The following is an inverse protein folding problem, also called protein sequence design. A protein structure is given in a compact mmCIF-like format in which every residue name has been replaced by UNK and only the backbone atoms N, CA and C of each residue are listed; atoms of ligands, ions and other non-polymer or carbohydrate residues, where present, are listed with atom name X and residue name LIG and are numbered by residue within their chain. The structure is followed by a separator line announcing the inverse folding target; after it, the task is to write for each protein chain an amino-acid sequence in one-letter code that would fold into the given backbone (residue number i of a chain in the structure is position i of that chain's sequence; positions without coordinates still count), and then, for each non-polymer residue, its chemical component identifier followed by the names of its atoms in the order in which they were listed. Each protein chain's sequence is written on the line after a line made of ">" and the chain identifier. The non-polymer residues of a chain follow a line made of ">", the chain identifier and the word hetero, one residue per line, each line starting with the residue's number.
data_IF_848459948342
#
_entry.id   IF_848459948342
#
_cell.length_a   1.000
_cell.length_b   1.000
_cell.length_c   1.000
_cell.angle_alpha   90.00
_cell.angle_beta   90.00
_cell.angle_gamma   90.00
#
_symmetry.space_group_name_H-M   'P 1'
#
loop_
_entity.id
_entity.type
_entity.pdbx_description
1 polymer ?
#
# COMPACT_ATOMS: atom_id res chain seq x y z
N UNK A 1 28.54 -18.79 -16.01
CA UNK A 1 27.87 -17.61 -16.07
C UNK A 1 26.46 -18.14 -15.97
N UNK A 2 25.98 -18.45 -15.01
CA UNK A 2 24.24 -18.87 -15.08
C UNK A 2 23.48 -17.60 -14.88
N UNK A 3 22.88 -17.21 -16.17
CA UNK A 3 21.83 -16.24 -16.61
C UNK A 3 20.98 -16.87 -15.81
N UNK A 4 20.32 -16.14 -14.20
CA UNK A 4 18.85 -16.45 -13.84
C UNK A 4 17.85 -15.24 -14.62
N UNK A 5 16.89 -15.75 -15.30
CA UNK A 5 15.87 -14.23 -15.34
C UNK A 5 15.23 -14.09 -13.97
N UNK A 6 15.35 -13.70 -13.49
CA UNK A 6 14.93 -13.03 -12.25
C UNK A 6 13.82 -11.78 -12.34
N UNK A 7 13.21 -11.43 -11.71
CA UNK A 7 12.33 -10.14 -12.06
C UNK A 7 13.05 -8.86 -11.60
N UNK A 8 12.79 -7.90 -11.76
CA UNK A 8 13.88 -6.12 -11.65
C UNK A 8 13.69 -6.35 -9.83
N UNK A 9 12.71 -6.64 -9.27
CA UNK A 9 12.75 -6.33 -7.99
C UNK A 9 13.58 -7.31 -7.38
N UNK A 10 13.52 -8.82 -7.84
CA UNK A 10 14.63 -9.95 -7.52
C UNK A 10 16.02 -9.74 -7.61
N UNK A 11 16.39 -9.23 -8.80
CA UNK A 11 17.73 -8.67 -9.22
C UNK A 11 18.18 -7.11 -8.35
N UNK A 12 17.39 -6.32 -7.98
CA UNK A 12 17.56 -5.09 -6.79
C UNK A 12 17.62 -5.54 -5.65
N UNK A 13 16.96 -7.01 -4.75
CA UNK A 13 17.22 -7.73 -3.99
C UNK A 13 18.44 -8.07 -4.16
N UNK A 14 18.47 -8.96 -4.61
CA UNK A 14 20.28 -9.79 -4.99
C UNK A 14 21.27 -9.10 -4.52
N UNK A 15 21.17 -7.79 -5.17
CA UNK A 15 22.60 -6.50 -5.12
C UNK A 15 22.62 -6.00 -3.99
N UNK A 16 21.46 -5.72 -3.58
CA UNK A 16 20.57 -5.20 -1.93
C UNK A 16 21.39 -6.10 -0.69
N UNK A 17 20.91 -7.30 -0.70
CA UNK A 17 20.98 -8.41 -0.23
C UNK A 17 22.78 -8.58 0.23
N UNK A 18 23.77 -7.99 -0.65
CA UNK A 18 25.10 -8.57 -1.28
C UNK A 18 25.41 -6.75 -0.44
N UNK A 19 24.48 -6.01 -0.83
CA UNK A 19 25.15 -4.30 -0.36
C UNK A 19 24.86 -4.13 0.93
N UNK A 20 23.28 -4.49 1.60
CA UNK A 20 22.62 -4.00 2.94
C UNK A 20 23.28 -4.22 3.75
N UNK A 21 24.63 -4.89 4.31
CA UNK A 21 25.35 -4.82 5.23
C UNK A 21 26.19 -3.61 5.79
N UNK A 22 26.45 -2.71 4.59
CA UNK A 22 27.17 -0.90 4.68
C UNK A 22 26.80 0.05 4.53
N UNK A 23 25.27 0.03 4.40
CA UNK A 23 24.48 1.58 4.18
C UNK A 23 22.75 2.04 4.55
N UNK A 24 22.37 1.71 5.88
CA UNK A 24 21.83 2.68 6.70
C UNK A 24 20.32 2.75 5.89
N UNK A 25 19.96 2.91 4.89
CA UNK A 25 18.21 2.80 4.48
C UNK A 25 17.96 1.55 4.63
N UNK A 26 17.53 1.06 5.41
CA UNK A 26 16.09 0.30 5.66
C UNK A 26 15.24 0.33 4.85
N UNK A 27 14.82 -0.31 4.10
CA UNK A 27 13.40 0.32 3.50
C UNK A 27 12.21 0.19 4.38
N UNK A 28 11.36 1.29 4.59
CA UNK A 28 10.92 2.01 5.56
C UNK A 28 9.46 1.47 4.93
N UNK A 29 9.01 1.40 4.15
CA UNK A 29 7.56 0.59 3.87
C UNK A 29 6.88 -0.73 3.79
N UNK A 30 6.23 -0.90 5.17
CA UNK A 30 5.87 -2.25 5.81
C UNK A 30 5.50 -3.27 4.49
N UNK A 31 4.86 -3.27 3.35
CA UNK A 31 4.81 -3.80 2.63
C UNK A 31 6.07 -4.41 1.72
N UNK A 32 6.64 -3.22 1.27
CA UNK A 32 7.65 -3.51 0.70
C UNK A 32 8.34 -4.60 1.57
N UNK A 33 8.88 -4.15 2.74
CA UNK A 33 9.31 -5.41 3.61
C UNK A 33 8.93 -6.37 4.04
N UNK A 34 7.63 -6.54 4.00
CA UNK A 34 6.84 -7.96 3.89
C UNK A 34 6.72 -8.91 2.49
N UNK A 35 6.85 -8.26 1.20
CA UNK A 35 7.55 -8.78 0.39
C UNK A 35 8.97 -9.45 0.00
N UNK A 36 10.05 -8.38 0.42
CA UNK A 36 11.28 -8.79 0.86
C UNK A 36 11.50 -10.08 1.62
N UNK A 37 10.76 -9.55 3.03
CA UNK A 37 10.68 -10.89 3.82
C UNK A 37 10.14 -12.34 3.50
N UNK A 38 9.11 -12.36 2.62
CA UNK A 38 8.25 -13.47 2.10
C UNK A 38 9.44 -13.60 0.92
N UNK A 39 10.04 -13.35 0.31
CA UNK A 39 11.01 -13.64 -0.89
C UNK A 39 11.99 -14.53 -0.56
N UNK A 40 12.52 -13.80 0.96
CA UNK A 40 13.84 -14.91 1.69
C UNK A 40 13.37 -15.86 1.86
N UNK A 41 12.07 -15.86 2.78
CA UNK A 41 11.51 -17.20 3.02
C UNK A 41 11.34 -18.28 2.16
N UNK A 42 11.11 -17.85 0.24
CA UNK A 42 11.02 -18.87 -0.05
C UNK A 42 12.23 -19.11 -0.90
N UNK A 43 13.16 -18.30 -1.17
CA UNK A 43 14.52 -18.20 -1.70
C UNK A 43 15.10 -19.09 -0.93
N UNK A 44 15.43 -18.85 0.14
CA UNK A 44 16.52 -19.67 1.14
C UNK A 44 15.87 -21.19 1.41
N UNK A 45 14.47 -21.27 1.60
CA UNK A 45 13.72 -22.81 1.81
C UNK A 45 14.15 -23.71 0.24
N UNK A 46 14.18 -22.50 -0.68
CA UNK A 46 14.21 -23.43 -2.11
C UNK A 46 15.86 -23.82 -2.59
N UNK A 47 16.90 -23.47 -1.60
CA UNK A 47 17.83 -24.05 -1.61
C UNK A 47 18.73 -23.47 -2.80
N UNK A 48 19.45 -22.05 -2.80
CA UNK A 48 20.28 -22.00 -3.74
C UNK A 48 21.72 -23.30 -3.34
N UNK A 49 21.04 -24.06 -4.47
CA UNK A 49 22.24 -25.04 -5.14
C UNK A 49 23.14 -25.85 -4.48
N UNK A 50 22.46 -26.13 -2.90
CA UNK A 50 23.66 -27.16 -2.30
C UNK A 50 22.78 -27.87 -1.45
N UNK A 51 23.62 -29.11 -1.50
CA UNK A 51 23.50 -31.00 -0.30
C UNK A 51 22.58 -30.32 0.47
N UNK A 52 20.87 -31.02 0.19
CA UNK A 52 20.10 -30.57 1.53
C UNK A 52 19.90 -31.60 2.40
N UNK A 53 21.47 -32.57 2.97
CA UNK A 53 21.87 -33.21 4.11
C UNK A 53 22.69 -32.44 5.23
N UNK A 54 22.88 -31.16 5.06
CA UNK A 54 23.34 -30.13 6.17
C UNK A 54 23.06 -28.94 6.66
N UNK A 55 21.63 -28.46 6.05
CA UNK A 55 21.41 -27.54 6.07
C UNK A 55 20.62 -27.07 7.20
N UNK A 56 20.99 -25.96 8.53
CA UNK A 56 20.08 -25.35 9.37
C UNK A 56 18.32 -25.26 8.28
N UNK A 57 17.16 -25.30 9.23
CA UNK A 57 16.07 -25.10 8.50
C UNK A 57 16.37 -23.48 8.70
N UNK A 58 15.78 -22.78 7.96
CA UNK A 58 16.10 -21.22 7.85
C UNK A 58 15.20 -20.95 8.46
N UNK A 59 16.03 -20.62 9.61
CA UNK A 59 14.79 -19.40 10.60
C UNK A 59 14.58 -18.55 10.83
N UNK A 60 13.11 -18.36 11.14
CA UNK A 60 12.85 -16.82 11.14
C UNK A 60 13.07 -15.46 11.36
N UNK A 61 14.27 -16.27 12.44
CA UNK A 61 15.64 -15.37 12.71
C UNK A 61 16.41 -14.39 11.45
N UNK A 62 16.79 -16.14 11.35
CA UNK A 62 17.75 -15.25 10.03
C UNK A 62 17.22 -14.14 8.95
N UNK A 63 16.11 -14.36 9.11
CA UNK A 63 14.95 -13.42 7.98
C UNK A 63 14.52 -12.13 8.85
N UNK A 64 14.71 -11.75 10.06
CA UNK A 64 14.35 -11.00 10.53
C UNK A 64 15.60 -10.03 10.53
N UNK A 65 16.47 -10.45 10.96
CA UNK A 65 17.85 -10.30 11.19
C UNK A 65 18.35 -9.21 9.83
N UNK A 66 18.29 -10.30 8.65
CA UNK A 66 18.57 -9.81 7.11
C UNK A 66 17.26 -8.09 7.18
N UNK A 67 16.23 -8.32 7.43
CA UNK A 67 15.24 -7.18 7.18
C UNK A 67 15.76 -5.95 8.93
N UNK A 68 16.11 -5.81 9.42
CA UNK A 68 16.23 -5.09 10.97
C UNK A 68 15.56 -5.68 11.84
N UNK A 69 14.32 -6.14 11.53
CA UNK A 69 13.18 -6.75 12.41
C UNK A 69 13.20 -7.79 13.55
N UNK A 70 12.21 -7.30 14.40
CA UNK A 70 12.16 -8.70 15.49
C UNK A 70 11.37 -9.56 14.66
N UNK A 71 11.64 -11.04 15.09
CA UNK A 71 10.81 -12.05 14.20
C UNK A 71 9.13 -11.93 13.83
N UNK A 72 8.57 -11.64 15.90
CA UNK A 72 7.50 -11.12 15.63
C UNK A 72 7.07 -10.15 14.55
N UNK A 73 7.38 -9.31 14.26
CA UNK A 73 7.61 -7.74 13.48
C UNK A 73 7.49 -8.38 12.15
N UNK A 74 8.62 -9.74 11.76
CA UNK A 74 8.98 -10.04 10.48
C UNK A 74 7.56 -10.84 10.18
N UNK A 75 6.80 -11.79 10.85
CA UNK A 75 5.73 -12.29 10.72
C UNK A 75 4.60 -11.89 10.37
N UNK A 76 4.47 -10.36 10.80
CA UNK A 76 3.30 -9.73 10.62
C UNK A 76 3.68 -8.74 9.41
N UNK A 77 4.84 -8.42 8.71
CA UNK A 77 5.12 -8.15 7.58
C UNK A 77 5.09 -9.24 6.15
N UNK A 78 5.06 -10.40 6.54
CA UNK A 78 5.11 -11.25 5.77
C UNK A 78 3.45 -11.23 5.51
N UNK A 79 2.91 -11.49 6.39
CA UNK A 79 1.14 -11.35 6.56
C UNK A 79 0.69 -10.35 5.69
N UNK A 80 1.25 -9.08 5.70
CA UNK A 80 0.75 -8.09 4.73
C UNK A 80 0.51 -8.71 3.55
N UNK A 81 1.12 -9.67 2.84
CA UNK A 81 1.10 -9.86 1.27
C UNK A 81 0.07 -10.88 1.19
N UNK A 82 -1.02 -11.32 2.34
CA UNK A 82 -2.40 -11.80 1.98
C UNK A 82 -3.47 -10.61 2.06
N UNK A 83 -3.31 -9.61 2.24
CA UNK A 83 -3.94 -8.02 1.66
C UNK A 83 -4.15 -8.00 0.55
N UNK A 84 -5.37 -7.45 -0.06
CA UNK A 84 -5.63 -7.19 -1.32
C UNK A 84 -4.95 -5.42 -1.70
N UNK A 85 -4.58 -5.52 -3.09
CA UNK A 85 -3.79 -4.46 -2.98
C UNK A 85 -4.34 -3.12 -2.72
N UNK A 86 -5.65 -3.04 -2.59
CA UNK A 86 -6.69 -1.60 -1.94
C UNK A 86 -5.83 -1.34 -0.36
N UNK A 87 -5.68 -2.54 0.38
CA UNK A 87 -5.01 -2.18 1.55
C UNK A 87 -4.07 -2.43 1.86
N UNK A 88 -3.11 -3.22 0.99
CA UNK A 88 -1.71 -2.32 0.82
C UNK A 88 -1.01 -1.24 0.59
N UNK A 89 -2.11 -0.45 -0.09
CA UNK A 89 -1.42 1.00 -0.43
C UNK A 89 -2.26 1.62 0.63
N UNK A 90 -3.17 1.53 1.67
CA UNK A 90 -3.32 2.42 2.80
C UNK A 90 -2.43 2.12 3.74
N UNK A 91 -1.55 0.52 3.91
CA UNK A 91 -0.44 0.26 4.98
C UNK A 91 0.63 0.90 4.45
N UNK A 92 1.44 1.07 3.11
CA UNK A 92 2.53 1.78 2.46
C UNK A 92 1.93 3.12 2.71
N UNK A 93 0.95 3.78 2.86
CA UNK A 93 0.53 5.68 3.03
C UNK A 93 0.22 5.71 4.78
N UNK A 94 0.68 4.59 5.20
CA UNK A 94 0.55 4.95 6.36
C UNK A 94 -0.90 5.43 7.44
N UNK A 95 -1.89 4.95 6.32
CA UNK A 95 -3.02 5.34 6.83
C UNK A 95 -3.73 4.06 8.06
N UNK A 96 -3.15 3.11 7.60
CA UNK A 96 -3.75 1.92 8.25
C UNK A 96 -2.00 1.74 8.68
N UNK A 97 -1.88 1.44 10.36
CA UNK A 97 -0.81 0.84 10.81
C UNK A 97 -0.81 -0.84 10.85
N UNK A 98 0.58 -0.91 10.76
CA UNK A 98 0.80 -2.37 10.70
C UNK A 98 0.00 -3.25 11.26
N UNK A 99 -0.32 -3.46 12.59
CA UNK A 99 -1.36 -4.67 13.17
C UNK A 99 -2.80 -4.37 13.18
N UNK A 100 -3.44 -3.09 12.55
CA UNK A 100 -4.63 -3.32 11.97
C UNK A 100 -4.87 -3.88 11.00
N UNK A 101 -3.10 -4.09 10.33
CA UNK A 101 -3.62 -4.19 8.81
C UNK A 101 -3.07 -6.25 8.62
N UNK A 102 -2.40 -6.58 9.77
CA UNK A 102 -2.49 -7.97 9.87
C UNK A 102 -3.95 -8.68 10.18
N UNK A 103 -4.25 -7.80 11.06
CA UNK A 103 -6.05 -8.36 11.46
C UNK A 103 -6.93 -8.45 10.03
N UNK A 104 -6.58 -7.82 9.71
CA UNK A 104 -7.41 -7.66 7.81
C UNK A 104 -6.61 -8.86 7.22
N UNK A 105 -5.60 -9.13 6.84
CA UNK A 105 -5.15 -9.69 6.29
C UNK A 105 -5.00 -11.56 6.87
N UNK A 106 -5.75 -11.32 8.11
CA UNK A 106 -6.67 -13.11 8.36
C UNK A 106 -7.75 -13.22 7.42
N UNK A 107 -8.96 -12.24 7.24
CA UNK A 107 -9.98 -11.96 6.21
C UNK A 107 -9.60 -12.82 4.89
N UNK A 108 -10.67 -13.13 4.28
CA UNK A 108 -10.54 -13.90 3.16
C UNK A 108 -10.74 -12.46 2.16
N UNK A 109 -10.12 -12.67 1.00
CA UNK A 109 -9.98 -11.19 -0.08
C UNK A 109 -11.64 -10.92 -0.12
N UNK A 110 -12.99 -12.09 -0.45
CA UNK A 110 -13.63 -11.43 -0.73
C UNK A 110 -14.22 -10.31 0.77
N UNK A 111 -14.01 -10.91 2.20
CA UNK A 111 -13.84 -10.36 3.35
C UNK A 111 -13.52 -8.76 3.31
N UNK A 112 -12.34 -8.86 2.87
CA UNK A 112 -11.45 -7.38 3.08
C UNK A 112 -12.02 -6.90 1.81
N UNK A 113 -12.13 -7.22 0.33
CA UNK A 113 -12.83 -6.30 -0.52
C UNK A 113 -14.41 -5.65 0.54
N UNK A 114 -15.17 -6.28 0.82
CA UNK A 114 -16.81 -5.91 1.77
C UNK A 114 -16.08 -4.17 2.27
N UNK A 115 -15.06 -5.21 3.19
CA UNK A 115 -14.34 -4.00 4.32
C UNK A 115 -14.15 -2.70 3.50
N UNK A 116 -13.14 -2.60 2.94
CA UNK A 116 -12.95 -1.82 2.07
C UNK A 116 -14.01 -0.72 1.41
N UNK A 117 -15.00 -1.42 0.49
CA UNK A 117 -15.86 -0.87 0.33
C UNK A 117 -17.48 -0.04 1.09
N UNK A 118 -17.53 -0.42 1.90
CA UNK A 118 -17.91 0.00 3.47
C UNK A 118 -17.37 1.15 3.75
N UNK A 119 -15.98 1.17 3.90
CA UNK A 119 -15.67 2.75 4.06
C UNK A 119 -15.72 3.26 3.39
N UNK A 120 -15.33 2.76 2.07
CA UNK A 120 -15.21 4.28 1.03
C UNK A 120 -16.44 5.22 0.71
N UNK A 121 -17.65 3.96 1.24
CA UNK A 121 -19.10 4.44 0.99
C UNK A 121 -19.23 5.19 2.03
N UNK A 122 -19.06 5.52 3.19
CA UNK A 122 -18.37 5.94 4.55
C UNK A 122 -18.59 7.30 4.60
N UNK A 123 -17.34 7.47 3.48
CA UNK A 123 -16.29 8.75 3.14
C UNK A 123 -17.30 9.67 2.22
N UNK A 124 -17.70 8.69 1.20
CA UNK A 124 -18.66 9.49 0.11
C UNK A 124 -20.23 9.66 0.42
N UNK A 125 -20.42 9.40 2.03
CA UNK A 125 -21.47 10.13 2.13
C UNK A 125 -21.76 11.23 2.96
N UNK A 126 -20.50 11.41 4.07
CA UNK A 126 -20.02 12.83 4.93
C UNK A 126 -19.80 13.87 3.38
N UNK A 127 -19.32 13.63 2.43
CA UNK A 127 -19.01 14.98 2.09
C UNK A 127 -20.00 15.50 1.20
N UNK A 128 -21.46 14.49 1.02
CA UNK A 128 -22.66 14.73 0.36
C UNK A 128 -23.81 15.42 1.78
N UNK A 129 -23.24 15.60 2.92
CA UNK A 129 -24.21 16.36 4.07
C UNK A 129 -23.74 17.77 4.54
N UNK A 130 -23.17 18.23 4.07
CA UNK A 130 -22.47 19.51 4.04
C UNK A 130 -22.74 20.75 2.89
N UNK A 131 -24.37 20.18 2.27
CA UNK A 131 -23.94 21.27 0.72
C UNK A 131 -25.77 21.19 0.98
N UNK A 132 -26.58 21.36 2.01
CA UNK A 132 -27.91 22.48 1.27
C UNK A 132 -28.52 23.08 2.67
N UNK A 133 -28.44 24.23 2.72
CA UNK A 133 -29.85 24.76 2.75
C UNK A 133 -29.64 26.24 2.84
N UNK A 134 -30.05 26.17 1.19
CA UNK A 134 -31.21 27.69 1.32
C UNK A 134 -32.19 27.49 -0.34
N UNK A 135 -33.10 27.72 0.18
CA UNK A 135 -34.20 27.54 -0.86
C UNK A 135 -34.62 28.76 -2.12
N UNK A 136 -35.37 28.18 -2.69
CA UNK A 136 -36.56 29.06 -3.54
C UNK A 136 -36.07 30.80 -4.02
N UNK A 137 -36.07 31.07 -5.22
CA UNK A 137 -37.21 31.15 -6.19
C UNK A 137 -36.88 31.00 -7.59
N UNK A 138 -37.70 31.45 -8.58
CA UNK A 138 -37.81 31.09 -9.95
C UNK A 138 -37.70 32.11 -10.82
N UNK A 139 -37.35 32.00 -12.31
CA UNK A 139 -36.81 32.97 -13.18
C UNK A 139 -36.43 32.67 -14.36
N UNK A 140 -37.53 32.70 -15.34
CA UNK A 140 -37.39 32.46 -16.71
C UNK A 140 -35.76 33.37 -17.65
N UNK A 141 -35.22 33.01 -18.10
CA UNK A 141 -34.18 33.68 -18.73
C UNK A 141 -34.49 34.27 -19.97
N UNK A 142 -34.69 35.50 -19.93
CA UNK A 142 -34.85 36.42 -20.78
C UNK A 142 -33.75 37.24 -21.68
N UNK A 143 -33.15 37.42 -22.66
CA UNK A 143 -32.05 38.15 -22.86
C UNK A 143 -32.50 39.53 -22.89
N UNK A 144 -32.01 40.68 -22.56
CA UNK A 144 -31.52 42.16 -22.97
C UNK A 144 -30.53 42.62 -23.51
N UNK A 145 -31.07 43.24 -24.66
CA UNK A 145 -30.62 44.04 -25.27
C UNK A 145 -30.22 45.34 -24.63
N UNK A 146 -29.10 46.02 -24.59
CA UNK A 146 -28.41 47.03 -23.83
C UNK A 146 -29.18 48.26 -25.05
N UNK A 147 -29.99 48.93 -24.66
CA UNK A 147 -30.50 50.53 -25.68
C UNK A 147 -29.36 51.46 -25.04
N UNK A 148 -29.22 52.69 -25.89
CA UNK A 148 -27.97 53.66 -25.68
C UNK A 148 -29.09 54.71 -25.69
N UNK A 149 -28.54 55.88 -24.17
CA UNK A 149 -29.04 56.64 -23.69
C UNK A 149 -27.61 57.99 -23.63
N UNK A 150 -28.09 59.07 -24.71
CA UNK A 150 -27.34 60.09 -24.64
C UNK A 150 -28.18 61.50 -23.90
N UNK A 151 -27.01 62.03 -22.88
CA UNK A 151 -26.79 62.55 -21.89
C UNK A 151 -27.02 64.50 -22.34
N UNK A 152 -27.81 65.11 -22.58
CA UNK A 152 -27.29 67.12 -22.59
C UNK A 152 -26.76 67.44 -21.20
N UNK A 153 -26.20 68.70 -20.93
CA UNK A 153 -25.75 69.19 -20.24
C UNK A 153 -25.64 70.63 -20.58
N UNK A 154 -26.45 71.48 -19.67
CA UNK A 154 -25.91 73.36 -19.59
C UNK A 154 -25.41 73.37 -19.22
#
# INVERSE_FOLDING_TARGET
>A
MEIMDVDEWQAEYMLIAENTERRGEAESDPVKKGRHAAFLKEYWKAGHGGNRSTRPMVALKDIAESIGESERTTQRLIKLNDLIPELQSLVSDGAIGVRAAEQLAYLTVQEQSILFQQKGNSLGEMTNYNGNEQSHYGGHFIPARTVVFKFPIN
#
